data_IF_499947349111
#
_entry.id   IF_499947349111
#
_cell.length_a   1.000
_cell.length_b   1.000
_cell.length_c   1.000
_cell.angle_alpha   90.00
_cell.angle_beta   90.00
_cell.angle_gamma   90.00
#
_symmetry.space_group_name_H-M   'P 1'
#
loop_
_entity.id
_entity.type
_entity.pdbx_description
1 polymer ?
#
# COMPACT_ATOMS: atom_id res chain seq x y z
N UNK A 1 10.10 2.44 -3.99
CA UNK A 1 9.96 3.60 -2.19
C UNK A 1 9.38 2.80 -1.10
N UNK A 2 8.58 1.53 -1.14
CA UNK A 2 8.03 0.76 -0.50
C UNK A 2 9.84 0.12 0.28
N UNK A 3 10.59 -0.73 -0.75
CA UNK A 3 11.61 -1.27 -0.07
C UNK A 3 12.49 -0.20 0.35
N UNK A 4 12.43 0.85 -0.02
CA UNK A 4 13.40 2.39 0.82
C UNK A 4 12.78 2.11 2.23
N UNK A 5 11.29 2.44 2.23
CA UNK A 5 10.72 2.50 3.72
C UNK A 5 11.09 0.94 4.75
N UNK A 6 11.38 0.27 3.99
CA UNK A 6 11.20 -1.30 5.15
C UNK A 6 12.77 -1.22 5.03
N UNK A 7 14.12 -0.94 3.98
CA UNK A 7 15.72 -0.90 4.57
C UNK A 7 15.76 0.19 5.09
N UNK A 8 15.20 1.56 5.34
CA UNK A 8 15.50 2.87 6.12
C UNK A 8 14.75 2.43 7.51
N UNK A 9 13.67 1.57 8.01
CA UNK A 9 12.74 1.64 8.85
C UNK A 9 13.81 1.41 10.58
N UNK A 10 13.79 2.27 11.21
CA UNK A 10 14.38 2.13 12.26
C UNK A 10 14.18 0.89 13.52
N UNK A 11 13.14 0.46 13.04
CA UNK A 11 12.88 -0.90 13.76
C UNK A 11 12.38 -1.99 12.41
N UNK A 12 13.34 -2.57 11.93
CA UNK A 12 13.08 -3.48 10.89
C UNK A 12 12.14 -4.48 11.64
N UNK A 13 12.12 -4.89 12.66
CA UNK A 13 11.33 -6.33 12.98
C UNK A 13 10.02 -6.07 12.43
N UNK A 14 9.62 -4.54 12.89
CA UNK A 14 7.91 -4.73 13.38
C UNK A 14 7.29 -3.70 12.25
N UNK A 15 7.94 -3.07 11.43
CA UNK A 15 7.65 -2.26 10.09
C UNK A 15 7.36 -3.64 8.92
N UNK A 16 6.01 -3.63 8.57
CA UNK A 16 5.39 -4.55 7.63
C UNK A 16 4.43 -3.20 6.51
N UNK A 17 4.51 -3.36 5.32
CA UNK A 17 4.49 -2.53 4.45
C UNK A 17 3.46 -3.96 3.35
N UNK A 18 2.36 -3.02 3.15
CA UNK A 18 1.16 -3.62 1.65
C UNK A 18 1.17 -2.98 1.17
N UNK A 19 1.57 -2.98 -0.61
CA UNK A 19 1.72 -2.46 -1.97
C UNK A 19 0.39 -2.79 -1.92
N UNK A 20 -0.44 -1.85 -3.30
CA UNK A 20 -1.56 -2.09 -3.73
C UNK A 20 -1.39 -1.37 -4.99
N UNK A 21 -1.99 -1.94 -6.17
CA UNK A 21 -2.06 -1.19 -7.55
C UNK A 21 -3.32 -2.28 -8.41
N UNK A 22 -3.87 -0.83 -8.99
CA UNK A 22 -4.90 -1.81 -9.79
C UNK A 22 -4.81 -2.88 -11.17
N UNK A 23 -3.23 -2.15 -11.84
CA UNK A 23 -2.65 -3.23 -12.96
C UNK A 23 -1.69 -4.14 -11.79
N UNK A 24 -2.35 -5.67 -12.18
CA UNK A 24 -1.53 -6.85 -12.03
C UNK A 24 -0.05 -6.85 -12.68
N UNK A 25 0.39 -6.30 -13.48
CA UNK A 25 1.77 -5.78 -13.95
C UNK A 25 2.58 -5.06 -13.01
N UNK A 26 2.29 -3.88 -12.44
CA UNK A 26 2.43 -3.36 -11.67
C UNK A 26 2.56 -4.16 -9.95
N UNK A 27 1.91 -4.79 -9.74
CA UNK A 27 1.49 -5.60 -8.27
C UNK A 27 2.92 -7.08 -8.33
N UNK A 28 2.89 -7.18 -9.64
CA UNK A 28 4.21 -8.42 -9.72
C UNK A 28 5.07 -7.87 -9.80
N UNK A 29 5.91 -6.89 -10.64
CA UNK A 29 6.47 -6.15 -10.36
C UNK A 29 7.15 -5.48 -9.07
N UNK A 30 6.61 -4.98 -8.06
CA UNK A 30 6.34 -4.69 -6.72
C UNK A 30 6.71 -6.03 -5.89
N UNK A 31 6.11 -7.14 -6.00
CA UNK A 31 6.69 -8.27 -5.67
C UNK A 31 7.88 -8.96 -5.79
N UNK A 32 8.55 -8.82 -7.02
CA UNK A 32 9.76 -9.39 -7.16
C UNK A 32 10.80 -8.34 -6.76
N UNK A 33 10.88 -6.98 -6.30
CA UNK A 33 11.60 -5.56 -5.70
C UNK A 33 11.35 -6.44 -4.43
N UNK A 34 10.27 -6.77 -3.72
CA UNK A 34 9.83 -6.80 -2.39
C UNK A 34 10.19 -8.36 -1.81
N UNK A 35 10.85 -9.33 -2.45
CA UNK A 35 10.80 -10.86 -2.34
C UNK A 35 11.98 -10.74 -1.10
N UNK A 36 12.90 -9.91 -1.03
CA UNK A 36 13.86 -10.62 -0.02
C UNK A 36 13.89 -9.54 1.57
N UNK A 37 12.49 -9.18 1.73
CA UNK A 37 11.97 -8.43 3.18
C UNK A 37 10.89 -9.65 3.66
N UNK A 38 10.97 -11.03 2.82
CA UNK A 38 9.94 -11.36 3.28
C UNK A 38 8.51 -11.04 3.95
N UNK A 39 8.00 -11.55 5.10
CA UNK A 39 7.14 -11.58 5.60
C UNK A 39 6.51 -10.28 5.66
N UNK A 40 7.36 -8.89 5.78
CA UNK A 40 7.42 -7.59 5.88
C UNK A 40 6.69 -6.62 4.85
N UNK A 41 6.62 -7.68 3.60
CA UNK A 41 6.33 -7.27 2.36
C UNK A 41 4.99 -7.85 1.68
N UNK A 42 3.73 -7.37 1.68
CA UNK A 42 2.47 -8.09 0.91
C UNK A 42 2.15 -7.15 -0.28
N UNK A 43 2.28 -7.71 -1.30
CA UNK A 43 1.64 -6.98 -2.41
C UNK A 43 0.11 -7.36 -2.91
N UNK A 44 -0.70 -6.47 -3.61
CA UNK A 44 -2.15 -7.21 -3.99
C UNK A 44 -2.74 -5.80 -4.90
N UNK A 45 -3.36 -6.63 -5.61
CA UNK A 45 -4.61 -6.00 -6.92
C UNK A 45 -5.14 -5.43 -6.10
N UNK A 46 -5.55 -4.11 -6.00
CA UNK A 46 -7.07 -3.67 -5.49
C UNK A 46 -7.62 -2.25 -6.09
N UNK A 47 -8.28 -1.88 -6.02
CA UNK A 47 -9.11 -0.64 -6.36
C UNK A 47 -9.01 0.23 -5.49
N UNK A 48 -8.49 1.70 -5.45
CA UNK A 48 -7.91 2.87 -4.71
C UNK A 48 -9.82 2.80 -4.03
N UNK A 49 -10.68 2.83 -4.98
CA UNK A 49 -12.13 3.62 -4.44
C UNK A 49 -12.75 2.21 -4.34
N UNK A 50 -12.29 1.62 -3.31
CA UNK A 50 -12.99 -0.14 -2.51
C UNK A 50 -11.63 -0.69 -2.05
N UNK A 51 -10.80 0.00 -1.12
CA UNK A 51 -9.41 -1.00 -0.91
C UNK A 51 -9.71 -2.21 0.21
N UNK A 52 -9.77 -3.44 -0.20
CA UNK A 52 -9.85 -4.95 0.42
C UNK A 52 -9.32 -4.94 2.13
N UNK A 53 -9.58 -3.77 2.84
CA UNK A 53 -8.88 -3.99 3.75
C UNK A 53 -9.79 -3.33 4.66
N UNK A 54 -10.25 -3.58 5.95
CA UNK A 54 -10.75 -3.90 7.15
C UNK A 54 -10.10 -2.38 7.80
N UNK A 55 -12.03 -1.49 8.08
CA UNK A 55 -11.56 -0.39 8.58
C UNK A 55 -10.45 -0.17 10.07
N UNK A 56 -9.41 1.47 10.11
CA UNK A 56 -8.30 1.06 11.27
C UNK A 56 -7.12 0.22 10.84
N UNK A 57 -7.36 -0.38 9.79
CA UNK A 57 -5.99 -1.67 9.79
C UNK A 57 -4.71 -1.46 9.87
N UNK A 58 -4.32 -0.03 8.94
CA UNK A 58 -3.18 0.54 9.14
C UNK A 58 -2.98 1.72 9.96
N UNK A 59 -1.80 1.65 10.74
CA UNK A 59 -0.96 3.13 10.94
C UNK A 59 -0.54 4.45 9.99
N UNK A 60 -0.51 4.40 8.86
CA UNK A 60 0.05 4.95 7.89
C UNK A 60 -0.56 5.14 6.01
N UNK A 61 -0.89 5.67 5.86
CA UNK A 61 -1.57 5.03 4.08
C UNK A 61 -0.70 6.63 3.29
N UNK A 62 -0.21 5.73 2.46
CA UNK A 62 0.42 7.25 1.24
C UNK A 62 0.27 6.55 0.38
N UNK A 63 0.26 7.74 -0.83
CA UNK A 63 -0.06 7.47 -2.18
C UNK A 63 1.21 8.36 -2.70
N UNK A 64 1.42 8.00 -4.20
CA UNK A 64 2.62 8.79 -4.54
C UNK A 64 2.41 8.51 -6.22
N UNK A 65 1.93 9.88 -6.67
CA UNK A 65 1.65 10.06 -8.02
C UNK A 65 0.61 9.35 -8.96
N UNK A 66 -0.45 8.65 -8.10
CA UNK A 66 -1.39 7.93 -8.79
C UNK A 66 -2.80 8.40 -8.33
N UNK A 67 -3.20 9.39 -7.37
CA UNK A 67 -4.76 9.89 -7.20
C UNK A 67 -5.00 10.68 -8.47
N UNK A 68 -4.39 11.20 -9.04
CA UNK A 68 -4.74 12.17 -10.79
C UNK A 68 -5.19 11.15 -11.32
N UNK A 69 -4.97 9.37 -11.35
CA UNK A 69 -5.45 8.74 -12.25
C UNK A 69 -7.07 8.24 -11.53
N UNK A 70 -7.52 8.38 -10.71
CA UNK A 70 -8.37 7.90 -10.14
C UNK A 70 -9.53 9.23 -10.26
N UNK A 71 -10.67 8.64 -11.10
CA UNK A 71 -11.63 9.73 -11.49
C UNK A 71 -12.49 9.62 -10.35
N UNK A 72 -13.00 9.04 -9.84
CA UNK A 72 -13.54 9.07 -7.88
C UNK A 72 -12.73 8.82 -7.15
N UNK A 73 -11.56 10.18 -7.26
CA UNK A 73 -10.65 10.03 -6.24
C UNK A 73 -10.65 11.31 -4.84
N UNK A 74 -12.00 10.96 -4.56
CA UNK A 74 -12.68 11.41 -3.33
C UNK A 74 -12.89 10.01 -2.71
N UNK A 75 -13.90 9.48 -3.56
CA UNK A 75 -13.93 8.13 -2.87
C UNK A 75 -12.70 7.04 -2.37
N UNK A 76 -11.64 7.12 -3.45
CA UNK A 76 -10.04 6.63 -3.05
C UNK A 76 -9.57 7.45 -1.86
N UNK A 77 -10.01 8.81 -1.41
CA UNK A 77 -9.54 9.39 -0.25
C UNK A 77 -10.27 9.19 0.95
N UNK A 78 -11.79 8.59 0.78
CA UNK A 78 -12.51 8.13 1.64
C UNK A 78 -12.21 6.51 2.38
N UNK A 79 -11.57 5.32 1.12
CA UNK A 79 -10.86 4.59 1.49
C UNK A 79 -9.64 4.69 2.22
N UNK A 80 -8.60 5.59 1.89
CA UNK A 80 -7.72 5.74 2.46
C UNK A 80 -7.46 6.26 3.79
N UNK A 81 -8.68 7.18 4.38
CA UNK A 81 -8.97 7.18 5.52
C UNK A 81 -9.97 6.74 6.20
N UNK A 82 -10.37 5.64 5.51
CA UNK A 82 -11.41 4.54 6.03
C UNK A 82 -10.30 3.49 7.23
N UNK A 83 -9.51 3.21 6.43
CA UNK A 83 -8.44 1.99 6.54
C UNK A 83 -7.00 2.50 7.76
N UNK A 84 -6.77 4.12 7.48
CA UNK A 84 -5.89 4.51 8.58
C UNK A 84 -6.95 4.23 9.93
N UNK A 85 -5.65 3.57 10.69
CA UNK A 85 -6.33 3.49 12.48
C UNK A 85 -6.16 5.29 12.96
N UNK A 86 -7.12 5.95 13.50
CA UNK A 86 -7.35 7.14 14.31
C UNK A 86 -6.79 6.95 15.52
#
# INVERSE_FOLDING_TARGET
>A
MAAHILAASPEPQTTTITVTDFDPRMVTAAQDRLRAFGDRAHTRVAYATALPFADGQFDMVVSFIMLHHVVDWEQALAEAVRVLYL
#
